data_IF_485900618976
#
_entry.id   IF_485900618976
#
_cell.length_a   1.000
_cell.length_b   1.000
_cell.length_c   1.000
_cell.angle_alpha   90.00
_cell.angle_beta   90.00
_cell.angle_gamma   90.00
#
_symmetry.space_group_name_H-M   'P 1'
#
loop_
_entity.id
_entity.type
_entity.pdbx_description
1 polymer ?
#
# COMPACT_ATOMS: atom_id res chain seq x y z
N UNK A 1 -55.34 -27.44 17.63
CA UNK A 1 -54.14 -27.80 17.72
C UNK A 1 -52.87 -27.20 17.47
N UNK A 2 -52.18 -25.64 18.00
CA UNK A 2 -51.27 -24.84 17.80
C UNK A 2 -50.42 -25.02 17.28
N UNK A 3 -49.55 -25.38 16.09
CA UNK A 3 -48.23 -25.73 15.91
C UNK A 3 -47.50 -24.35 15.84
N UNK A 4 -46.23 -25.11 17.17
CA UNK A 4 -45.15 -23.86 17.41
C UNK A 4 -44.11 -24.00 16.23
N UNK A 5 -44.55 -23.35 15.42
CA UNK A 5 -43.70 -23.24 14.22
C UNK A 5 -42.64 -21.59 14.08
N UNK A 6 -42.60 -21.09 15.48
CA UNK A 6 -42.41 -19.65 15.77
C UNK A 6 -40.76 -19.77 16.22
N UNK A 7 -40.02 -21.15 17.50
CA UNK A 7 -38.98 -20.99 17.63
C UNK A 7 -37.75 -21.89 16.27
N UNK A 8 -38.46 -22.37 15.76
CA UNK A 8 -37.56 -23.13 14.34
C UNK A 8 -37.20 -21.86 13.70
N UNK A 9 -37.69 -20.79 12.91
CA UNK A 9 -37.42 -20.04 12.11
C UNK A 9 -36.96 -18.59 13.15
N UNK A 10 -36.87 -19.19 14.86
CA UNK A 10 -36.00 -17.75 14.81
C UNK A 10 -34.49 -18.66 15.29
N UNK A 11 -34.09 -19.43 15.49
CA UNK A 11 -33.05 -20.92 14.99
C UNK A 11 -32.50 -20.43 14.25
N UNK A 12 -32.94 -20.04 12.89
CA UNK A 12 -32.56 -20.36 11.27
C UNK A 12 -32.14 -18.95 11.21
N UNK A 13 -32.42 -17.73 11.78
CA UNK A 13 -32.08 -16.76 11.41
C UNK A 13 -30.87 -16.32 12.03
N UNK A 14 -30.58 -16.64 13.26
CA UNK A 14 -29.87 -16.86 14.24
C UNK A 14 -28.38 -17.72 13.95
N UNK A 15 -28.60 -18.34 12.64
CA UNK A 15 -27.52 -19.10 12.35
C UNK A 15 -26.61 -18.13 11.15
N UNK A 16 -27.38 -17.28 10.94
CA UNK A 16 -27.44 -16.79 9.68
C UNK A 16 -26.12 -15.22 9.92
N UNK A 17 -26.62 -14.63 11.04
CA UNK A 17 -25.18 -13.80 11.33
C UNK A 17 -23.59 -14.03 12.04
N UNK A 18 -23.42 -15.70 12.18
CA UNK A 18 -22.35 -16.00 12.21
C UNK A 18 -21.16 -16.08 10.75
N UNK A 19 -21.62 -15.96 9.81
CA UNK A 19 -20.64 -15.28 8.71
C UNK A 19 -19.52 -14.26 9.02
N UNK A 20 -18.75 -14.58 9.99
CA UNK A 20 -17.76 -14.18 10.48
C UNK A 20 -16.97 -13.23 8.92
N UNK A 21 -17.15 -11.96 9.23
CA UNK A 21 -16.52 -11.16 8.14
C UNK A 21 -14.97 -11.59 8.11
N UNK A 22 -14.01 -12.12 7.62
CA UNK A 22 -12.68 -12.25 7.59
C UNK A 22 -12.03 -11.25 8.06
N UNK A 23 -11.30 -10.54 8.67
CA UNK A 23 -10.45 -9.48 9.04
C UNK A 23 -9.03 -9.34 7.59
N UNK A 24 -9.84 -8.04 6.87
CA UNK A 24 -8.77 -7.83 6.29
C UNK A 24 -7.48 -7.60 6.66
N UNK A 25 -6.15 -8.15 5.95
CA UNK A 25 -5.28 -8.18 6.41
C UNK A 25 -4.27 -7.24 5.01
N UNK A 26 -3.30 -6.30 6.05
CA UNK A 26 -2.33 -5.51 4.87
C UNK A 26 -1.64 -6.68 4.32
N UNK A 27 -1.00 -5.99 2.86
CA UNK A 27 -0.26 -6.54 2.14
C UNK A 27 0.79 -6.43 3.06
N UNK A 28 1.53 -7.71 2.54
CA UNK A 28 3.03 -8.43 3.02
C UNK A 28 3.66 -7.11 2.27
N UNK A 29 5.00 -6.34 2.42
CA UNK A 29 5.89 -6.08 1.81
C UNK A 29 6.90 -6.89 1.75
N UNK A 30 7.67 -7.25 0.54
CA UNK A 30 8.75 -7.96 0.12
C UNK A 30 9.93 -7.40 0.12
N UNK A 31 9.97 -6.40 -0.62
CA UNK A 31 11.07 -4.99 -1.32
C UNK A 31 10.89 -4.11 -2.21
N UNK A 32 12.21 -3.82 -2.53
CA UNK A 32 11.73 -2.61 -3.97
C UNK A 32 12.96 -3.31 -4.98
N UNK A 33 12.08 -3.00 -6.18
CA UNK A 33 12.64 -3.68 -7.47
C UNK A 33 13.25 -2.39 -8.56
N UNK A 34 13.64 -3.16 -9.63
CA UNK A 34 13.77 -1.87 -10.88
C UNK A 34 13.89 -0.63 -10.40
N UNK A 35 14.77 -0.06 -9.44
CA UNK A 35 15.55 1.70 -9.16
C UNK A 35 15.52 1.98 -10.33
N UNK A 36 15.01 2.82 -11.19
CA UNK A 36 15.92 3.80 -12.25
C UNK A 36 15.34 5.43 -12.10
N UNK A 37 16.06 6.67 -12.37
CA UNK A 37 16.38 7.45 -12.86
C UNK A 37 15.50 7.71 -13.96
N UNK A 38 14.13 8.24 -13.83
CA UNK A 38 13.31 8.32 -15.06
C UNK A 38 13.57 9.89 -15.64
N UNK A 39 13.99 10.59 -14.58
CA UNK A 39 14.19 12.04 -15.31
C UNK A 39 15.29 12.38 -13.95
N UNK A 40 15.92 13.23 -14.73
CA UNK A 40 17.31 13.79 -13.77
C UNK A 40 17.22 15.33 -13.93
N UNK A 41 16.88 15.74 -12.46
CA UNK A 41 17.26 17.40 -12.89
C UNK A 41 17.82 18.02 -11.44
N UNK A 42 18.15 18.99 -11.37
CA UNK A 42 18.80 19.90 -10.15
C UNK A 42 17.78 20.02 -9.08
N UNK A 43 16.68 20.44 -9.24
CA UNK A 43 15.65 21.05 -8.69
C UNK A 43 14.65 19.54 -8.22
N UNK A 44 14.66 19.30 -9.49
CA UNK A 44 13.10 17.67 -9.29
C UNK A 44 13.76 16.57 -9.98
N UNK A 45 13.82 15.58 -9.49
CA UNK A 45 14.13 14.41 -10.23
C UNK A 45 13.18 13.51 -10.49
N UNK A 46 12.41 12.61 -11.13
CA UNK A 46 11.93 10.99 -10.65
C UNK A 46 12.51 10.26 -10.84
N UNK A 47 12.18 9.45 -9.84
CA UNK A 47 12.41 8.07 -9.56
C UNK A 47 11.14 6.99 -10.22
N UNK A 48 11.84 6.02 -10.68
CA UNK A 48 10.54 5.16 -11.24
C UNK A 48 11.26 3.84 -10.23
N UNK A 49 10.04 2.95 -9.44
CA UNK A 49 10.44 1.89 -8.87
C UNK A 49 9.32 0.38 -8.84
N UNK A 50 9.68 -0.13 -8.55
CA UNK A 50 8.35 -1.26 -7.94
C UNK A 50 8.74 -1.53 -6.31
N UNK A 51 7.79 -1.77 -6.10
CA UNK A 51 6.95 -2.34 -4.59
C UNK A 51 6.54 -3.32 -4.77
N UNK A 52 7.40 -4.38 -4.01
CA UNK A 52 6.81 -5.97 -4.17
C UNK A 52 6.48 -6.30 -3.07
N UNK A 53 4.96 -6.97 -3.22
CA UNK A 53 3.95 -7.64 -2.06
C UNK A 53 3.44 -8.61 -2.81
N UNK A 54 3.29 -8.97 -1.55
CA UNK A 54 2.30 -10.12 -1.71
C UNK A 54 0.52 -9.76 -0.17
N UNK A 55 -0.66 -10.29 -0.81
CA UNK A 55 -1.65 -10.20 -0.38
C UNK A 55 -1.95 -11.47 0.35
N UNK A 56 -2.16 -11.90 1.31
CA UNK A 56 -2.21 -12.33 2.26
C UNK A 56 -3.98 -12.93 2.56
N UNK A 57 -4.45 -11.84 2.30
CA UNK A 57 -6.34 -12.55 1.72
C UNK A 57 -6.50 -13.27 0.82
N UNK A 58 -7.71 -13.75 0.50
CA UNK A 58 -8.87 -14.81 0.02
C UNK A 58 -9.40 -14.30 -0.92
N UNK A 59 -9.37 -13.16 -1.34
CA UNK A 59 -9.86 -12.16 -2.63
C UNK A 59 -9.09 -11.16 -3.20
N UNK A 60 -9.27 -11.15 -4.63
CA UNK A 60 -8.51 -10.23 -5.42
C UNK A 60 -9.01 -8.92 -5.20
N UNK A 61 -8.19 -7.82 -5.73
CA UNK A 61 -9.00 -6.26 -5.80
C UNK A 61 -8.10 -6.16 -6.78
N UNK A 62 -8.88 -4.51 -7.48
CA UNK A 62 -7.80 -3.72 -8.37
C UNK A 62 -7.30 -2.68 -7.72
N UNK A 63 -6.28 -2.08 -7.85
CA UNK A 63 -5.73 -1.12 -7.93
C UNK A 63 -5.56 0.19 -9.15
N UNK A 64 -6.47 0.90 -8.40
CA UNK A 64 -6.60 1.74 -9.54
C UNK A 64 -5.61 2.77 -10.31
N UNK A 65 -5.32 3.53 -8.70
CA UNK A 65 -4.70 4.29 -8.79
C UNK A 65 -4.13 4.96 -7.58
N UNK A 66 -2.73 5.29 -6.71
CA UNK A 66 -2.57 5.44 -5.91
C UNK A 66 -1.41 7.04 -6.11
N UNK A 67 -1.69 7.87 -5.21
CA UNK A 67 -0.89 9.29 -4.73
C UNK A 67 -1.03 9.69 -3.39
N UNK A 68 0.30 10.44 -3.10
CA UNK A 68 0.66 10.86 -2.05
C UNK A 68 1.90 11.47 -1.77
N UNK A 69 2.57 11.53 -0.51
CA UNK A 69 3.38 11.91 -0.07
C UNK A 69 4.68 10.72 1.03
N UNK A 70 5.58 10.90 0.95
CA UNK A 70 6.52 10.41 1.28
C UNK A 70 7.84 10.90 1.96
N UNK A 71 7.68 10.61 3.53
CA UNK A 71 8.97 11.13 4.38
C UNK A 71 10.00 10.15 4.84
N UNK A 72 11.10 10.56 4.85
CA UNK A 72 12.43 10.03 5.89
C UNK A 72 13.15 10.60 6.83
N UNK A 73 13.00 10.09 7.73
CA UNK A 73 13.39 10.78 9.21
C UNK A 73 12.73 12.53 9.45
N UNK A 74 11.68 12.56 9.13
CA UNK A 74 10.41 13.92 9.08
C UNK A 74 10.88 14.70 7.98
N UNK A 75 11.89 14.30 7.37
CA UNK A 75 12.06 14.90 6.10
C UNK A 75 11.05 14.56 5.05
N UNK A 76 10.86 15.73 4.37
CA UNK A 76 9.81 15.61 2.79
C UNK A 76 10.61 15.01 2.00
N UNK A 77 10.35 13.06 1.27
CA UNK A 77 11.57 12.64 0.39
C UNK A 77 10.50 12.77 -0.94
N UNK A 78 8.92 12.96 -0.69
CA UNK A 78 8.85 13.51 -2.55
C UNK A 78 7.49 13.32 -1.99
N UNK A 79 6.61 13.32 -4.04
CA UNK A 79 5.30 12.94 -4.16
C UNK A 79 5.46 11.52 -5.11
N UNK A 80 4.85 10.30 -4.44
CA UNK A 80 4.50 9.43 -5.06
C UNK A 80 3.08 9.60 -6.18
N UNK A 81 3.47 8.46 -7.18
CA UNK A 81 2.28 8.28 -7.72
C UNK A 81 1.96 7.07 -8.78
N UNK A 82 1.38 5.83 -9.01
CA UNK A 82 0.59 4.88 -9.08
C UNK A 82 -0.31 4.92 -10.37
N UNK A 83 -0.04 5.47 -11.51
CA UNK A 83 -1.44 5.84 -12.47
C UNK A 83 -1.63 4.45 -13.32
N UNK A 84 -1.22 3.33 -12.84
CA UNK A 84 -1.26 2.05 -13.43
C UNK A 84 -2.56 0.90 -13.12
N UNK A 85 -3.66 0.67 -13.80
CA UNK A 85 -4.37 -0.57 -13.13
C UNK A 85 -3.89 -2.10 -12.87
N UNK A 86 -3.26 -2.22 -11.28
CA UNK A 86 -3.39 -3.40 -11.07
C UNK A 86 -4.01 -4.15 -10.68
N UNK A 87 -3.85 -5.57 -11.06
CA UNK A 87 -4.51 -6.54 -10.52
C UNK A 87 -3.90 -7.17 -9.18
N UNK A 88 -4.45 -7.16 -8.58
CA UNK A 88 -3.79 -7.83 -6.93
C UNK A 88 -4.70 -8.74 -6.84
N UNK A 89 -4.04 -10.24 -7.24
CA UNK A 89 -4.15 -11.83 -7.10
C UNK A 89 -4.76 -11.79 -5.40
N UNK A 90 -6.04 -12.79 -5.40
CA UNK A 90 -5.99 -13.45 -3.96
C UNK A 90 -4.65 -14.83 -3.83
N UNK A 91 -4.34 -14.49 -2.35
CA UNK A 91 -2.93 -15.04 -1.97
C UNK A 91 -2.04 -15.09 -2.95
N UNK A 92 -1.62 -14.00 -3.48
CA UNK A 92 -0.40 -13.87 -3.74
C UNK A 92 0.13 -12.82 -4.33
N UNK A 93 1.52 -12.59 -4.90
CA UNK A 93 2.02 -11.78 -5.43
C UNK A 93 1.90 -10.43 -6.00
N UNK A 94 2.35 -9.24 -5.67
CA UNK A 94 1.98 -8.20 -6.69
C UNK A 94 3.15 -7.36 -7.35
N UNK A 95 3.46 -6.18 -7.91
CA UNK A 95 4.05 -5.18 -8.12
C UNK A 95 3.14 -4.02 -8.46
N UNK A 96 3.93 -2.88 -7.62
CA UNK A 96 3.19 -1.61 -7.44
C UNK A 96 4.56 -0.96 -8.29
N UNK A 97 4.08 -0.49 -9.65
CA UNK A 97 4.80 0.84 -10.36
C UNK A 97 4.51 1.97 -9.67
N UNK A 98 5.81 2.58 -9.05
CA UNK A 98 5.62 3.77 -8.55
C UNK A 98 5.76 4.82 -9.10
N UNK A 99 5.83 6.19 -9.53
CA UNK A 99 6.97 7.32 -9.24
C UNK A 99 6.96 7.91 -8.41
N UNK A 100 8.15 8.72 -8.12
CA UNK A 100 8.51 8.99 -6.85
C UNK A 100 9.08 10.67 -7.11
N UNK A 101 8.78 12.02 -7.46
CA UNK A 101 8.91 12.87 -7.60
C UNK A 101 9.54 13.49 -6.33
N UNK A 102 11.06 13.70 -6.69
CA UNK A 102 12.03 14.00 -5.46
C UNK A 102 12.37 15.35 -5.81
N UNK A 103 12.71 16.00 -4.35
CA UNK A 103 13.27 17.39 -4.36
C UNK A 103 14.38 17.39 -4.12
N UNK A 104 15.82 17.52 -5.24
CA UNK A 104 17.07 17.41 -4.93
C UNK A 104 17.53 18.07 -4.17
N UNK A 105 17.40 19.24 -4.11
CA UNK A 105 17.89 20.45 -3.13
C UNK A 105 17.41 19.73 -1.32
N UNK A 106 16.06 19.80 -0.82
CA UNK A 106 15.83 19.27 0.06
C UNK A 106 16.39 17.90 0.33
N UNK A 107 16.80 16.97 -0.18
CA UNK A 107 17.40 15.77 -0.03
C UNK A 107 18.95 16.24 0.59
N UNK A 108 19.73 16.95 -0.25
CA UNK A 108 20.77 17.12 -0.29
C UNK A 108 21.20 18.03 1.52
N UNK A 109 20.39 18.69 1.80
CA UNK A 109 20.28 19.32 2.79
C UNK A 109 20.20 18.80 3.96
N UNK A 110 18.95 18.03 3.75
CA UNK A 110 18.49 17.14 5.15
C UNK A 110 18.89 15.55 5.29
N UNK A 111 19.46 14.93 3.74
CA UNK A 111 18.98 13.55 4.14
C UNK A 111 20.43 13.06 4.08
N UNK A 112 21.56 13.40 3.78
CA UNK A 112 22.78 12.80 3.69
C UNK A 112 22.79 11.99 4.86
N UNK A 113 22.37 12.40 5.82
CA UNK A 113 22.95 11.41 7.45
C UNK A 113 21.94 10.74 7.45
N UNK A 114 20.61 10.64 6.81
CA UNK A 114 19.88 9.49 7.23
C UNK A 114 20.13 8.38 5.63
N UNK A 115 20.76 8.94 4.67
CA UNK A 115 21.47 7.72 3.78
C UNK A 115 22.36 6.78 4.41
N UNK A 116 23.34 7.79 5.27
CA UNK A 116 24.49 6.61 5.96
C UNK A 116 23.95 5.88 7.24
N UNK A 117 22.40 6.02 7.57
CA UNK A 117 22.29 5.34 8.69
C UNK A 117 21.87 4.07 8.39
N UNK A 118 21.88 2.46 8.66
CA UNK A 118 21.57 1.90 8.46
C UNK A 118 19.91 1.51 8.64
N UNK A 119 18.95 2.27 9.60
CA UNK A 119 18.04 2.07 10.02
C UNK A 119 17.46 3.63 9.51
N UNK A 120 16.24 3.28 9.12
CA UNK A 120 15.74 5.04 8.77
C UNK A 120 13.78 4.44 9.20
N UNK A 121 13.24 5.86 9.45
CA UNK A 121 12.13 6.30 9.82
C UNK A 121 11.54 6.53 8.16
N UNK A 122 10.53 5.56 7.92
CA UNK A 122 9.69 6.13 6.56
C UNK A 122 8.66 6.22 7.23
N UNK A 123 7.91 7.96 6.33
CA UNK A 123 6.13 7.78 6.82
C UNK A 123 5.81 7.98 5.66
N UNK A 124 4.61 7.45 5.33
CA UNK A 124 3.90 7.48 3.41
C UNK A 124 2.44 8.03 4.39
N UNK A 125 1.96 9.10 3.39
CA UNK A 125 0.54 9.42 3.27
C UNK A 125 -0.08 9.49 2.48
N UNK A 126 -1.40 9.03 1.70
CA UNK A 126 -1.88 8.91 0.28
C UNK A 126 -3.07 8.66 0.53
N UNK A 127 -3.55 8.09 -0.88
CA UNK A 127 -5.20 7.69 -1.30
C UNK A 127 -4.80 6.59 -2.26
N UNK A 128 -5.23 5.39 -1.93
CA UNK A 128 -5.46 4.27 -2.79
C UNK A 128 -6.35 4.47 -3.75
N UNK A 129 -6.86 4.27 -5.18
CA UNK A 129 -8.39 3.87 -5.16
C UNK A 129 -8.47 2.37 -5.73
N UNK A 130 -9.07 1.51 -4.37
CA UNK A 130 -9.39 0.41 -4.69
C UNK A 130 -10.31 -0.54 -5.12
N UNK A 131 -10.63 -1.25 -5.46
CA UNK A 131 -12.37 -1.76 -6.68
C UNK A 131 -12.02 -2.98 -6.23
N UNK A 132 -13.47 -3.80 -6.71
CA UNK A 132 -13.68 -4.83 -7.25
C UNK A 132 -14.73 -4.75 -8.31
N UNK A 133 -14.84 -5.43 -9.62
CA UNK A 133 -15.31 -5.37 -10.24
C UNK A 133 -15.53 -3.92 -11.47
N UNK A 134 -16.42 -3.09 -10.95
CA UNK A 134 -16.78 -1.32 -11.64
C UNK A 134 -17.20 -0.82 -10.08
N UNK A 135 -16.63 -1.01 -9.54
CA UNK A 135 -16.86 -0.30 -8.01
C UNK A 135 -15.45 0.44 -7.47
N UNK A 136 -15.18 0.91 -7.60
CA UNK A 136 -14.02 2.02 -6.79
C UNK A 136 -13.96 2.14 -5.58
N UNK A 137 -13.61 2.35 -4.72
CA UNK A 137 -13.58 3.24 -3.33
C UNK A 137 -12.07 3.52 -3.07
N UNK A 138 -12.42 5.32 -2.29
CA UNK A 138 -10.86 5.55 -2.03
C UNK A 138 -10.82 4.99 -0.58
N UNK A 139 -9.59 4.51 -0.40
CA UNK A 139 -8.98 4.25 0.62
C UNK A 139 -7.54 4.89 1.14
N UNK A 140 -7.74 5.56 2.56
CA UNK A 140 -6.07 6.21 2.56
C UNK A 140 -5.12 5.23 3.06
N UNK A 141 -4.03 5.51 2.44
CA UNK A 141 -2.95 5.29 3.11
C UNK A 141 -2.17 6.05 3.98
N UNK A 142 -1.73 5.53 4.85
CA UNK A 142 -1.00 5.80 5.66
C UNK A 142 0.05 4.52 6.89
N UNK A 143 0.92 5.14 6.40
CA UNK A 143 2.35 4.14 7.23
C UNK A 143 3.25 4.53 7.68
N UNK A 144 3.96 4.57 8.86
CA UNK A 144 5.09 4.99 9.60
C UNK A 144 5.66 3.64 9.83
N UNK A 145 7.45 3.06 9.75
CA UNK A 145 7.85 2.23 10.65
C UNK A 145 9.05 2.35 9.76
N UNK A 146 10.19 2.24 10.78
CA UNK A 146 11.38 1.66 10.73
C UNK A 146 11.82 0.68 9.67
N UNK A 147 12.85 1.16 8.44
CA UNK A 147 13.03 0.23 7.89
C UNK A 147 14.55 0.10 7.84
N UNK A 148 15.40 -0.85 7.30
CA UNK A 148 16.86 -1.62 6.89
C UNK A 148 16.99 -0.47 5.34
N UNK A 149 17.73 0.25 5.03
CA UNK A 149 17.99 0.48 3.79
C UNK A 149 18.73 -0.84 3.05
N UNK A 150 19.55 -1.44 3.89
CA UNK A 150 20.28 -2.51 3.02
C UNK A 150 19.70 -3.72 2.55
N UNK A 151 18.45 -3.80 2.94
CA UNK A 151 17.55 -4.42 2.78
C UNK A 151 16.22 -4.47 1.92
N UNK A 152 16.04 -3.01 1.83
CA UNK A 152 14.90 -2.59 0.64
C UNK A 152 15.79 -2.53 -0.81
N UNK A 153 17.04 -2.44 -0.54
CA UNK A 153 17.89 -2.46 -2.20
C UNK A 153 18.15 -3.66 -2.75
N UNK A 154 17.88 -4.81 -1.83
CA UNK A 154 18.59 -5.63 -2.56
C UNK A 154 17.61 -6.43 -3.19
#
# INVERSE_FOLDING_TARGET
MKIHRLPFFLYFISVIFLCSCGQIKEPDFKGIENVRVSKFGLSESTLSLDLHYFNPNKFWIKLKSAEGDAWIENSFLGHFTVDTLIHVPANGEFRLPVKLQVDMGKIFKNSLVAFLAKEVVIKVEGTARLGKGFVFINYPIRYEGKQNLEKLLK
#
